data_IF_411839760857
#
_entry.id   IF_411839760857
#
_cell.length_a   1.000
_cell.length_b   1.000
_cell.length_c   1.000
_cell.angle_alpha   90.00
_cell.angle_beta   90.00
_cell.angle_gamma   90.00
#
_symmetry.space_group_name_H-M   'P 1'
#
loop_
_entity.id
_entity.type
_entity.pdbx_description
1 polymer ?
#
# COMPACT_ATOMS: atom_id res chain seq x y z
N UNK A 1 24.30 11.75 -14.55
CA UNK A 1 24.97 10.98 -14.12
C UNK A 1 25.42 10.08 -12.82
N UNK A 2 25.43 8.95 -12.80
CA UNK A 2 25.12 7.68 -11.79
C UNK A 2 26.86 8.17 -11.35
N UNK A 3 27.00 8.04 -10.47
CA UNK A 3 28.30 7.97 -9.56
C UNK A 3 28.48 7.20 -9.68
N UNK A 4 29.51 5.77 -10.23
CA UNK A 4 29.77 4.48 -10.09
C UNK A 4 29.85 3.97 -8.78
N UNK A 5 29.70 4.93 -7.93
CA UNK A 5 30.73 4.74 -6.23
C UNK A 5 29.27 4.76 -4.82
N UNK A 6 28.18 4.60 -4.97
CA UNK A 6 27.04 4.16 -4.34
C UNK A 6 26.71 3.32 -4.55
N UNK A 7 27.27 2.11 -4.44
CA UNK A 7 27.06 1.05 -4.25
C UNK A 7 26.58 -0.11 -3.02
N UNK A 8 25.64 -0.16 -2.27
CA UNK A 8 24.87 -0.59 -0.95
C UNK A 8 24.51 -1.53 -0.74
N UNK A 9 25.27 -2.62 0.43
CA UNK A 9 24.54 -4.12 0.37
C UNK A 9 23.28 -4.34 0.71
N UNK A 10 22.59 -5.81 0.48
CA UNK A 10 21.41 -5.55 1.15
C UNK A 10 21.08 -5.34 2.63
N UNK A 11 22.10 -5.56 3.92
CA UNK A 11 21.87 -4.98 4.99
C UNK A 11 21.75 -3.51 4.83
N UNK A 12 22.51 -2.51 4.02
CA UNK A 12 22.22 -1.31 3.80
C UNK A 12 21.08 -0.53 3.43
N UNK A 13 20.48 -1.51 2.45
CA UNK A 13 19.05 -1.35 2.07
C UNK A 13 18.07 -1.53 2.79
N UNK A 14 18.44 -2.49 3.49
CA UNK A 14 17.53 -2.90 4.61
C UNK A 14 16.91 -1.47 5.74
N UNK A 15 18.05 -1.26 6.37
CA UNK A 15 18.26 -0.19 7.08
C UNK A 15 17.93 0.72 6.68
N UNK A 16 17.98 1.36 5.41
CA UNK A 16 17.50 2.65 4.70
C UNK A 16 15.89 2.51 4.24
N UNK A 17 15.21 1.51 4.21
CA UNK A 17 13.91 1.21 3.44
C UNK A 17 13.23 0.30 4.85
N UNK A 18 13.81 -0.26 5.90
CA UNK A 18 12.95 -0.46 6.34
C UNK A 18 12.27 -2.13 6.30
N UNK A 19 12.54 -2.49 5.38
CA UNK A 19 12.04 -3.75 4.53
C UNK A 19 13.57 -4.58 4.90
N UNK A 20 12.84 -6.21 5.37
CA UNK A 20 13.55 -7.02 5.56
C UNK A 20 14.77 -7.81 4.25
N UNK A 21 15.78 -8.21 4.47
CA UNK A 21 16.49 -8.83 3.19
C UNK A 21 15.59 -9.26 2.63
N UNK A 22 14.75 -10.57 3.23
CA UNK A 22 13.91 -11.49 2.16
C UNK A 22 12.96 -11.43 1.88
N UNK A 23 12.33 -9.76 2.21
CA UNK A 23 11.32 -9.16 1.11
C UNK A 23 12.14 -8.85 -0.17
N UNK A 24 13.02 -8.13 0.44
CA UNK A 24 14.08 -7.29 -1.15
C UNK A 24 13.94 -8.90 -1.57
N UNK A 25 14.68 -9.80 -1.59
CA UNK A 25 15.07 -10.75 -2.42
C UNK A 25 13.41 -11.61 -2.93
N UNK A 26 12.86 -11.92 -2.48
CA UNK A 26 11.60 -11.91 -2.93
C UNK A 26 11.06 -10.96 -4.15
N UNK A 27 11.32 -9.42 -3.74
CA UNK A 27 10.69 -8.81 -4.99
C UNK A 27 11.64 -8.82 -6.17
N UNK A 28 13.16 -9.36 -6.04
CA UNK A 28 14.37 -9.87 -7.11
C UNK A 28 13.33 -10.58 -8.22
N UNK A 29 12.93 -12.07 -7.01
CA UNK A 29 12.14 -13.13 -7.78
C UNK A 29 11.20 -13.37 -7.86
N UNK A 30 10.35 -12.05 -7.79
CA UNK A 30 9.11 -11.84 -9.02
C UNK A 30 9.20 -10.73 -9.64
N UNK A 31 10.66 -10.60 -9.67
CA UNK A 31 10.69 -9.25 -11.05
C UNK A 31 10.23 -8.12 -10.79
N UNK A 32 10.20 -7.62 -9.37
CA UNK A 32 9.32 -5.88 -9.36
C UNK A 32 11.17 -4.97 -9.29
N UNK A 33 11.84 -6.08 -8.51
CA UNK A 33 13.19 -5.63 -8.48
C UNK A 33 14.28 -6.37 -9.80
N UNK A 34 15.30 -5.32 -10.48
CA UNK A 34 16.13 -6.12 -11.30
C UNK A 34 16.78 -6.99 -10.17
N UNK A 35 17.54 -7.81 -10.97
CA UNK A 35 18.50 -9.17 -10.21
C UNK A 35 19.66 -7.69 -9.58
N UNK A 36 20.48 -7.76 -8.77
CA UNK A 36 21.09 -7.00 -8.26
C UNK A 36 22.75 -7.49 -8.63
N UNK A 37 23.86 -6.60 -9.16
CA UNK A 37 25.33 -7.11 -9.66
C UNK A 37 25.81 -7.50 -8.13
N UNK A 38 26.45 -8.48 -8.47
CA UNK A 38 27.12 -8.85 -7.31
C UNK A 38 29.14 -8.69 -7.42
N UNK A 39 29.36 -8.12 -6.57
CA UNK A 39 30.74 -7.69 -6.18
C UNK A 39 31.83 -8.86 -5.49
N UNK A 40 32.59 -9.48 -5.26
CA UNK A 40 33.25 -10.40 -4.56
C UNK A 40 31.96 -11.97 -4.47
N UNK A 41 30.95 -11.78 -4.51
CA UNK A 41 30.34 -13.16 -4.31
C UNK A 41 28.97 -12.18 -3.57
N UNK A 42 29.12 -10.75 -3.47
CA UNK A 42 28.14 -10.57 -2.85
C UNK A 42 27.30 -9.47 -3.48
N UNK A 43 25.82 -9.60 -2.64
CA UNK A 43 24.78 -8.27 -3.64
C UNK A 43 25.13 -7.60 -3.09
N UNK A 44 25.54 -6.30 -3.97
CA UNK A 44 25.32 -4.89 -4.24
C UNK A 44 24.32 -4.43 -5.10
N UNK A 45 23.76 -3.17 -4.83
CA UNK A 45 22.55 -2.35 -4.97
C UNK A 45 22.87 -0.59 -5.33
N UNK A 46 22.13 -0.41 -6.29
CA UNK A 46 22.03 1.22 -6.27
C UNK A 46 21.19 2.28 -5.93
N UNK A 47 21.12 3.54 -5.89
CA UNK A 47 20.32 4.31 -5.52
C UNK A 47 19.13 3.83 -5.86
N UNK A 48 19.09 3.62 -7.35
CA UNK A 48 17.55 3.50 -7.76
C UNK A 48 17.13 2.34 -6.81
N UNK A 49 17.79 1.23 -6.51
CA UNK A 49 17.19 -0.09 -6.14
C UNK A 49 16.61 1.04 -4.77
N UNK A 50 16.98 1.51 -3.84
CA UNK A 50 15.73 2.41 -2.61
C UNK A 50 14.67 3.26 -2.80
N UNK A 51 15.09 3.52 -4.30
CA UNK A 51 14.14 4.45 -4.96
C UNK A 51 12.68 3.58 -4.96
N UNK A 52 12.99 2.84 -6.22
CA UNK A 52 11.99 1.25 -6.67
C UNK A 52 11.26 0.76 -5.42
N UNK A 53 11.95 0.42 -4.38
CA UNK A 53 11.29 -0.06 -3.03
C UNK A 53 10.26 0.81 -2.49
N UNK A 54 10.57 2.16 -2.08
CA UNK A 54 9.63 3.28 -2.37
C UNK A 54 8.62 3.44 -2.80
N UNK A 55 8.70 3.02 -4.23
CA UNK A 55 7.07 3.16 -4.55
C UNK A 55 6.59 2.23 -4.56
N UNK A 56 7.18 0.28 -4.26
CA UNK A 56 6.75 -0.93 -3.86
C UNK A 56 5.96 -0.45 -3.00
N UNK A 57 6.33 0.24 -2.09
CA UNK A 57 5.88 0.37 -0.49
C UNK A 57 4.73 1.13 -0.03
N UNK A 58 4.81 2.49 -0.58
CA UNK A 58 4.36 3.36 -1.24
C UNK A 58 2.68 2.86 -1.64
N UNK A 59 3.11 2.39 -3.01
CA UNK A 59 1.76 1.48 -3.87
C UNK A 59 1.08 0.83 -2.87
N UNK A 60 1.84 0.02 -2.33
CA UNK A 60 1.02 -1.27 -1.34
C UNK A 60 -0.01 -0.26 -0.26
N UNK A 61 0.94 0.19 0.43
CA UNK A 61 0.07 1.08 1.47
C UNK A 61 -0.94 1.81 1.04
N UNK A 62 -1.23 2.11 -0.56
CA UNK A 62 -2.53 3.14 -1.15
C UNK A 62 -3.47 1.63 -1.52
N UNK A 63 -3.16 0.68 -1.65
CA UNK A 63 -3.56 -0.25 -1.96
C UNK A 63 -3.89 -1.01 -3.27
N UNK A 64 -2.63 -0.37 -4.00
CA UNK A 64 -2.38 -0.99 -5.25
C UNK A 64 -1.78 -2.78 -4.86
N UNK A 65 -2.20 -3.42 -6.03
CA UNK A 65 -1.17 -4.61 -6.07
C UNK A 65 -0.14 -4.57 -6.67
N UNK A 66 0.98 -6.03 -6.27
CA UNK A 66 2.02 -6.02 -6.83
C UNK A 66 1.98 -5.77 -8.61
N UNK A 67 1.14 -6.33 -9.06
CA UNK A 67 0.79 -6.07 -10.57
C UNK A 67 0.30 -4.94 -11.16
N UNK A 68 0.17 -4.17 -10.55
CA UNK A 68 -0.33 -2.40 -10.61
C UNK A 68 0.79 -1.84 -10.44
N UNK A 69 1.83 -2.19 -9.35
CA UNK A 69 3.31 -1.94 -9.12
C UNK A 69 3.70 -2.14 -10.39
N UNK A 70 3.85 -3.54 -10.79
CA UNK A 70 4.68 -4.13 -11.99
C UNK A 70 4.49 -3.26 -13.12
N UNK A 71 3.40 -2.87 -13.23
CA UNK A 71 3.16 -2.04 -14.60
C UNK A 71 3.17 -0.85 -14.39
N UNK A 72 3.70 -0.53 -13.68
CA UNK A 72 4.19 1.42 -13.15
C UNK A 72 5.60 1.02 -13.27
N UNK A 73 6.52 0.20 -12.62
CA UNK A 73 7.81 -0.06 -12.67
C UNK A 73 7.96 -0.45 -14.00
N UNK A 74 7.73 -1.23 -14.74
CA UNK A 74 7.66 -1.49 -16.60
C UNK A 74 7.51 -0.54 -17.57
N UNK A 75 7.21 0.37 -17.10
CA UNK A 75 6.68 1.49 -18.34
C UNK A 75 8.27 1.98 -18.55
N UNK A 76 8.47 1.31 -20.10
CA UNK A 76 9.82 1.75 -20.70
C UNK A 76 9.91 2.85 -21.31
N UNK A 77 8.72 3.81 -21.62
CA UNK A 77 9.08 5.22 -21.84
C UNK A 77 9.21 6.17 -21.30
N UNK A 78 10.05 6.02 -20.33
CA UNK A 78 10.12 7.35 -19.07
C UNK A 78 9.47 7.04 -18.09
N UNK A 79 9.66 8.49 -17.49
CA UNK A 79 8.69 8.91 -15.90
C UNK A 79 7.32 9.29 -16.92
N UNK A 80 7.21 9.78 -17.73
CA UNK A 80 5.91 10.10 -18.22
C UNK A 80 4.57 9.29 -18.16
N UNK A 81 5.01 7.74 -18.99
CA UNK A 81 4.06 7.05 -18.69
C UNK A 81 3.70 6.66 -17.66
N UNK A 82 5.01 6.41 -16.75
CA UNK A 82 4.75 5.80 -15.59
C UNK A 82 3.93 6.40 -15.00
N UNK A 83 3.88 7.82 -14.49
CA UNK A 83 2.74 8.82 -13.98
C UNK A 83 0.99 8.78 -14.39
N UNK A 84 1.28 8.73 -16.11
CA UNK A 84 0.00 8.43 -16.66
C UNK A 84 -0.50 7.18 -16.25
N UNK A 85 0.22 5.86 -16.00
CA UNK A 85 -0.57 4.65 -15.64
C UNK A 85 -1.02 5.10 -13.84
N UNK A 86 -0.41 5.35 -13.55
CA UNK A 86 -0.42 6.20 -11.65
C UNK A 86 -2.03 7.08 -11.59
N UNK A 87 -1.78 8.09 -12.58
CA UNK A 87 -3.13 8.43 -12.54
C UNK A 87 -4.17 7.58 -12.76
N UNK A 88 -4.22 6.91 -13.95
CA UNK A 88 -5.47 5.87 -14.07
C UNK A 88 -5.79 4.78 -12.98
N UNK A 89 -4.65 4.52 -12.25
CA UNK A 89 -4.79 3.58 -11.02
C UNK A 89 -5.54 4.13 -9.84
N UNK A 90 -5.22 5.68 -9.95
CA UNK A 90 -5.70 6.59 -8.82
C UNK A 90 -6.99 6.72 -9.08
N UNK A 91 -7.66 7.31 -10.33
CA UNK A 91 -8.74 7.46 -11.11
C UNK A 91 -9.65 6.22 -10.54
N UNK A 92 -9.22 4.97 -11.02
CA UNK A 92 -10.12 3.93 -10.83
C UNK A 92 -10.55 3.72 -9.09
N UNK A 93 -9.64 3.34 -8.52
CA UNK A 93 -9.08 3.19 -7.13
C UNK A 93 -9.96 4.61 -6.07
N UNK A 94 -9.97 5.97 -6.16
CA UNK A 94 -11.03 6.57 -5.72
C UNK A 94 -12.05 6.50 -5.51
N UNK A 95 -13.22 5.77 -5.89
CA UNK A 95 -14.25 5.79 -5.53
C UNK A 95 -14.56 4.68 -5.10
N UNK A 96 -13.49 3.33 -5.11
CA UNK A 96 -13.62 2.67 -4.15
C UNK A 96 -13.63 2.85 -2.56
N UNK A 97 -12.21 3.73 -2.46
CA UNK A 97 -12.08 4.52 -0.95
C UNK A 97 -13.04 5.24 -0.24
N UNK A 98 -13.91 6.24 -1.36
CA UNK A 98 -14.70 7.11 -0.95
C UNK A 98 -15.74 6.20 -0.45
N UNK A 99 -15.98 5.42 -0.90
CA UNK A 99 -16.99 4.71 -0.48
C UNK A 99 -16.67 3.85 0.58
N UNK A 100 -15.98 3.37 0.89
CA UNK A 100 -15.37 2.54 1.93
C UNK A 100 -15.31 3.68 3.38
N UNK A 101 -15.10 4.81 3.06
CA UNK A 101 -14.79 6.45 3.78
C UNK A 101 -16.33 6.42 4.52
N UNK A 102 -17.61 6.19 3.44
CA UNK A 102 -18.72 6.30 3.84
C UNK A 102 -19.56 5.75 4.80
N UNK A 103 -19.02 4.40 4.34
CA UNK A 103 -19.52 3.42 5.11
C UNK A 103 -18.61 3.35 6.58
N UNK A 104 -17.64 3.49 6.61
CA UNK A 104 -16.59 3.46 8.13
C UNK A 104 -17.57 4.69 8.94
N UNK A 105 -17.59 5.86 8.27
CA UNK A 105 -18.37 6.81 8.84
C UNK A 105 -19.92 6.37 9.29
N UNK A 106 -20.58 6.05 8.67
CA UNK A 106 -21.83 5.21 9.35
C UNK A 106 -21.53 4.55 10.35
N UNK A 107 -20.62 3.93 10.35
CA UNK A 107 -20.21 2.68 11.66
C UNK A 107 -19.59 3.62 12.81
N UNK A 108 -19.27 5.11 12.17
CA UNK A 108 -18.41 5.69 13.99
C UNK A 108 -19.43 6.19 14.10
N UNK A 109 -20.70 6.75 13.67
CA UNK A 109 -21.24 8.17 14.02
C UNK A 109 -22.68 6.95 15.12
N UNK A 110 -22.36 5.59 14.48
CA UNK A 110 -23.41 4.39 15.35
C UNK A 110 -22.76 4.55 16.45
N UNK A 111 -21.43 3.95 16.23
CA UNK A 111 -20.51 3.53 17.91
C UNK A 111 -20.66 4.94 18.84
N UNK A 112 -20.00 6.00 17.98
CA UNK A 112 -20.47 7.50 18.84
C UNK A 112 -21.99 7.42 19.67
N UNK A 113 -22.67 7.14 19.09
CA UNK A 113 -24.32 7.10 20.07
C UNK A 113 -24.26 5.93 20.99
N UNK A 114 -23.77 4.66 20.57
CA UNK A 114 -23.67 3.65 21.34
C UNK A 114 -22.83 3.97 22.27
N UNK A 115 -21.85 4.49 22.66
CA UNK A 115 -21.15 5.48 23.45
C UNK A 115 -21.56 5.88 24.16
N UNK A 116 -22.70 6.93 23.88
CA UNK A 116 -23.66 7.71 24.48
C UNK A 116 -24.89 6.99 25.18
N UNK A 117 -25.54 5.95 24.96
CA UNK A 117 -26.07 5.20 24.96
C UNK A 117 -26.67 5.10 26.54
N UNK A 118 -27.85 5.30 27.67
CA UNK A 118 -28.31 5.27 28.67
C UNK A 118 -29.31 4.77 28.37
N UNK A 119 -30.08 3.68 27.79
CA UNK A 119 -30.82 2.74 27.48
C UNK A 119 -30.50 1.36 28.36
N UNK A 120 -32.00 1.45 29.61
CA UNK A 120 -31.89 0.27 30.52
C UNK A 120 -32.04 -1.18 29.94
N UNK A 121 -31.93 -1.37 29.12
CA UNK A 121 -32.09 -2.50 27.94
C UNK A 121 -31.48 -2.51 26.62
N UNK A 122 -31.01 -3.67 25.96
CA UNK A 122 -30.77 -3.67 24.63
C UNK A 122 -32.16 -3.81 24.10
N UNK A 123 -33.39 -3.93 24.23
CA UNK A 123 -34.42 -4.88 23.87
C UNK A 123 -35.33 -3.15 23.88
N UNK A 124 -34.92 -2.22 24.50
CA UNK A 124 -35.69 -1.08 24.41
C UNK A 124 -34.62 0.33 23.04
N UNK A 125 -33.45 -0.33 23.29
CA UNK A 125 -32.56 0.42 22.62
C UNK A 125 -32.70 1.05 20.90
N UNK A 126 -32.91 1.82 20.75
CA UNK A 126 -33.63 2.75 19.32
C UNK A 126 -31.82 2.03 18.35
N UNK A 127 -30.66 2.39 19.10
CA UNK A 127 -29.87 1.75 18.03
C UNK A 127 -29.63 0.24 17.33
N UNK A 128 -30.99 -0.77 18.04
CA UNK A 128 -30.90 -2.08 17.45
C UNK A 128 -32.10 -1.88 16.73
N UNK A 129 -33.19 -0.61 16.36
CA UNK A 129 -34.10 -1.10 15.60
C UNK A 129 -34.46 -1.41 14.51
N UNK A 130 -33.14 -0.93 13.32
CA UNK A 130 -33.09 -1.06 11.81
C UNK A 130 -31.52 -1.36 11.75
N UNK A 131 -31.43 -2.69 11.25
CA UNK A 131 -29.81 -3.03 11.22
C UNK A 131 -29.61 -2.86 9.97
N UNK A 132 -30.33 -2.45 9.21
CA UNK A 132 -30.56 -2.05 7.49
C UNK A 132 -29.78 -0.97 7.69
N UNK A 133 -29.64 0.37 8.36
CA UNK A 133 -29.10 1.99 8.76
C UNK A 133 -27.25 1.29 8.58
N UNK A 134 -26.70 -0.21 8.92
CA UNK A 134 -25.52 -0.15 8.98
C UNK A 134 -24.90 -1.17 7.78
N UNK A 135 -23.44 -0.74 7.07
CA UNK A 135 -23.64 -1.55 6.24
C UNK A 135 -23.00 -2.67 6.67
N UNK A 136 -23.52 -3.93 5.82
CA UNK A 136 -23.26 -5.68 6.05
C UNK A 136 -21.63 -5.46 6.10
N UNK A 137 -20.89 -4.95 5.36
CA UNK A 137 -19.27 -5.14 6.18
C UNK A 137 -18.72 -4.41 5.57
N UNK A 138 -17.76 -3.76 6.38
CA UNK A 138 -16.89 -2.68 6.54
C UNK A 138 -15.39 -2.79 6.48
N UNK A 139 -14.38 -3.28 5.80
CA UNK A 139 -12.84 -4.03 5.88
C UNK A 139 -11.95 -3.50 7.14
N UNK A 140 -11.74 -4.47 7.69
CA UNK A 140 -10.86 -4.71 8.44
C UNK A 140 -11.67 -4.51 10.07
N UNK A 141 -12.87 -4.65 9.99
CA UNK A 141 -13.86 -5.09 11.28
C UNK A 141 -14.15 -6.47 11.30
#
# INVERSE_FOLDING_TARGET
MSSPDRSITIGAVAALTGRRPSAIRYYEQIGLLPRPARVSGRRVYGPDTVRTLAVIETGQRAGLTLDEIRDLLSASDGDQAAIERLREVAVRKLPEVRELIERTEIVRDWLEAAARCECPSLDECPLFDDPALLPQKVPGF
#
